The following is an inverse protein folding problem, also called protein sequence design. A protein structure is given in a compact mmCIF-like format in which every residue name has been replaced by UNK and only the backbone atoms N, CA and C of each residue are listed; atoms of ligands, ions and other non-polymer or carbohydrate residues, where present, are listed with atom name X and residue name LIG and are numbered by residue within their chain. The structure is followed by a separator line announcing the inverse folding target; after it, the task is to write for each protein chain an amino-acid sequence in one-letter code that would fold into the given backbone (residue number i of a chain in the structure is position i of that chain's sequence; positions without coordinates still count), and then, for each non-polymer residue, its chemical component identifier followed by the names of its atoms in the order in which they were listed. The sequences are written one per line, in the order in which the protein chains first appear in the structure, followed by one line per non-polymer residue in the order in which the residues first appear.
data_IF_158838374778
#
_entry.id   IF_158838374778
#
_cell.length_a   1.000
_cell.length_b   1.000
_cell.length_c   1.000
_cell.angle_alpha   90.00
_cell.angle_beta   90.00
_cell.angle_gamma   90.00
#
_symmetry.space_group_name_H-M   'P 1'
#
loop_
_entity.id
_entity.type
_entity.pdbx_description
1 polymer ?
#
# COMPACT_ATOMS: atom_id res chain seq x y z
N UNK A 1 1.37 14.72 -21.77
CA UNK A 1 0.33 14.93 -21.19
C UNK A 1 0.28 16.01 -20.40
N UNK A 2 -0.64 16.84 -19.85
CA UNK A 2 -0.30 17.74 -18.75
C UNK A 2 -1.10 17.59 -17.63
N UNK A 3 -0.04 18.28 -16.17
CA UNK A 3 -0.46 17.49 -15.17
C UNK A 3 -1.41 18.79 -15.02
N UNK A 4 -2.38 18.17 -13.71
CA UNK A 4 -3.36 19.00 -13.22
C UNK A 4 -3.03 19.41 -12.25
N UNK A 5 -1.91 19.11 -11.43
CA UNK A 5 -1.64 19.41 -10.39
C UNK A 5 -0.38 20.43 -10.32
N UNK A 6 -0.02 21.19 -9.25
CA UNK A 6 0.71 22.27 -9.61
C UNK A 6 2.01 21.92 -8.67
N UNK A 7 3.30 21.81 -8.95
CA UNK A 7 4.61 21.48 -8.56
C UNK A 7 5.54 22.57 -8.32
N UNK A 8 6.48 22.37 -7.40
CA UNK A 8 7.24 23.38 -7.03
C UNK A 8 8.44 22.72 -6.81
N UNK A 9 9.05 21.48 -6.25
CA UNK A 9 10.36 20.64 -5.73
C UNK A 9 10.58 19.98 -7.47
N UNK A 10 9.88 19.43 -7.86
CA UNK A 10 10.35 18.56 -9.26
C UNK A 10 9.61 19.66 -10.53
N UNK A 11 9.94 19.14 -11.79
CA UNK A 11 9.32 19.41 -12.93
C UNK A 11 9.07 17.93 -13.46
N UNK A 12 7.39 17.97 -13.74
CA UNK A 12 7.12 16.12 -14.07
C UNK A 12 7.49 16.23 -16.05
N UNK A 13 7.39 17.07 -16.55
CA UNK A 13 7.30 17.07 -17.64
C UNK A 13 8.88 15.96 -18.04
N UNK A 14 10.06 16.52 -17.09
CA UNK A 14 11.49 15.48 -17.41
C UNK A 14 11.14 14.19 -17.25
N UNK A 15 10.35 13.72 -16.28
CA UNK A 15 10.36 12.50 -15.99
C UNK A 15 9.52 11.41 -17.04
N UNK A 16 8.46 12.19 -17.86
CA UNK A 16 7.52 11.56 -18.99
C UNK A 16 8.23 10.66 -19.84
N UNK A 17 9.69 11.10 -20.56
CA UNK A 17 10.17 9.72 -21.31
C UNK A 17 11.20 8.44 -20.68
N UNK A 18 11.34 8.95 -18.86
CA UNK A 18 11.81 7.90 -17.89
C UNK A 18 10.70 7.21 -17.52
N UNK A 19 9.59 7.34 -17.52
CA UNK A 19 8.40 6.42 -17.16
C UNK A 19 7.84 5.26 -18.48
N UNK A 20 8.35 6.37 -19.78
CA UNK A 20 7.94 5.71 -20.73
C UNK A 20 8.68 4.57 -21.42
N UNK A 21 10.17 3.83 -20.62
CA UNK A 21 10.44 2.85 -20.73
C UNK A 21 10.05 2.09 -19.59
N UNK A 22 10.19 0.33 -20.32
CA UNK A 22 9.70 -0.66 -19.17
C UNK A 22 10.61 -0.64 -17.88
N UNK A 23 11.99 -0.29 -17.77
CA UNK A 23 12.85 -0.82 -17.17
C UNK A 23 13.05 0.74 -16.33
N UNK A 24 12.03 1.50 -16.39
CA UNK A 24 12.09 3.41 -15.91
C UNK A 24 12.57 2.98 -14.04
N UNK A 25 11.95 2.05 -13.40
CA UNK A 25 12.42 2.28 -12.22
C UNK A 25 13.67 1.75 -11.81
N UNK A 26 14.32 1.56 -12.70
CA UNK A 26 16.25 1.17 -12.93
C UNK A 26 16.63 2.52 -12.94
N UNK A 27 16.09 3.63 -13.94
CA UNK A 27 16.71 4.80 -14.46
C UNK A 27 16.46 5.51 -13.13
N UNK A 28 15.37 5.35 -12.66
CA UNK A 28 14.91 6.30 -11.31
C UNK A 28 15.34 6.14 -10.14
N UNK A 29 16.45 4.38 -9.96
CA UNK A 29 17.13 4.22 -8.59
C UNK A 29 17.41 5.27 -7.85
N UNK A 30 18.46 6.43 -8.26
CA UNK A 30 18.85 7.22 -6.89
C UNK A 30 17.74 7.98 -6.36
N UNK A 31 16.55 8.41 -6.91
CA UNK A 31 15.56 9.30 -6.53
C UNK A 31 14.43 7.84 -5.99
N UNK A 32 14.44 7.01 -5.91
CA UNK A 32 13.41 5.91 -5.70
C UNK A 32 14.41 5.82 -4.61
N UNK A 33 15.51 5.02 -4.45
CA UNK A 33 15.92 4.49 -3.39
C UNK A 33 15.99 5.97 -2.08
N UNK A 34 16.45 7.11 -2.66
CA UNK A 34 16.62 8.67 -1.95
C UNK A 34 15.13 8.87 -1.02
N UNK A 35 14.36 8.95 -1.36
CA UNK A 35 12.79 9.30 -1.46
C UNK A 35 11.82 8.35 -0.83
N UNK A 36 11.98 6.81 -1.11
CA UNK A 36 11.18 5.92 -0.57
C UNK A 36 12.03 4.54 -0.50
N UNK A 37 12.73 4.13 -0.63
CA UNK A 37 13.18 3.05 -0.17
C UNK A 37 14.62 2.95 1.08
N UNK A 38 14.67 3.60 1.50
CA UNK A 38 15.71 4.27 2.63
C UNK A 38 15.22 5.16 3.28
N UNK A 39 13.20 5.21 3.11
CA UNK A 39 13.08 5.90 3.67
C UNK A 39 12.70 5.38 5.12
N UNK A 40 13.14 5.79 6.16
CA UNK A 40 12.73 4.71 7.63
C UNK A 40 11.30 5.00 8.36
N UNK A 41 11.03 5.80 7.39
CA UNK A 41 9.17 6.82 7.66
C UNK A 41 9.19 7.47 8.87
N UNK A 42 10.30 8.41 9.36
CA UNK A 42 10.20 9.20 10.67
C UNK A 42 10.15 10.50 9.92
N UNK A 43 8.98 10.75 9.45
CA UNK A 43 8.51 12.59 8.88
C UNK A 43 9.50 13.60 9.74
N UNK A 44 9.84 13.54 11.28
CA UNK A 44 10.27 14.39 11.97
C UNK A 44 11.68 14.60 11.62
N UNK A 45 12.75 13.83 11.33
CA UNK A 45 13.93 13.82 10.57
C UNK A 45 14.17 14.27 9.37
N UNK A 46 12.93 14.81 8.45
CA UNK A 46 13.27 15.37 7.16
C UNK A 46 12.69 16.60 7.42
N UNK A 47 13.12 17.87 6.26
CA UNK A 47 13.42 19.33 5.86
C UNK A 47 11.90 18.83 5.31
N UNK A 48 11.17 20.24 5.25
CA UNK A 48 9.57 20.64 4.39
C UNK A 48 10.23 20.14 3.50
N UNK A 49 11.08 20.52 2.53
CA UNK A 49 11.72 20.73 0.91
C UNK A 49 11.55 19.27 0.22
N UNK A 50 12.42 18.22 1.31
CA UNK A 50 12.52 16.72 1.54
C UNK A 50 11.65 16.04 0.91
N UNK A 51 9.95 16.76 2.31
CA UNK A 51 9.05 15.85 2.34
C UNK A 51 7.98 16.75 1.37
N UNK A 52 8.20 17.55 0.99
CA UNK A 52 7.10 18.14 -0.33
C UNK A 52 8.03 17.95 -1.71
N UNK A 53 8.82 17.68 -2.06
CA UNK A 53 9.17 16.52 -3.06
C UNK A 53 9.10 15.25 -3.50
N UNK A 54 8.96 14.77 -1.82
CA UNK A 54 8.21 13.60 -2.03
C UNK A 54 7.03 13.77 -2.15
N UNK A 55 6.16 14.13 -1.84
CA UNK A 55 4.56 14.22 -1.90
C UNK A 55 4.22 14.56 -3.62
N UNK A 56 5.09 15.24 -3.87
CA UNK A 56 5.30 15.47 -5.60
C UNK A 56 5.67 14.50 -6.24
N UNK A 57 6.94 13.62 -5.68
CA UNK A 57 7.25 12.91 -6.77
C UNK A 57 5.56 11.85 -6.44
N UNK A 58 5.30 11.26 -5.68
CA UNK A 58 3.76 10.10 -5.53
C UNK A 58 2.74 10.78 -6.32
N UNK A 59 2.49 11.87 -6.14
CA UNK A 59 1.44 12.49 -6.91
C UNK A 59 1.72 12.64 -8.42
N UNK A 60 3.31 12.77 -8.60
CA UNK A 60 3.66 12.82 -10.11
C UNK A 60 3.13 11.39 -11.00
N UNK A 61 3.49 10.29 -10.11
CA UNK A 61 2.98 9.14 -10.20
C UNK A 61 1.67 8.81 -10.61
N UNK A 62 1.02 9.19 -9.58
CA UNK A 62 -0.43 8.97 -9.52
C UNK A 62 -1.01 9.36 -10.77
N UNK A 63 -0.34 10.68 -11.02
CA UNK A 63 -1.05 11.29 -12.77
C UNK A 63 -0.73 10.35 -14.23
N UNK A 64 0.72 10.34 -13.69
CA UNK A 64 1.23 9.12 -14.97
C UNK A 64 0.29 8.01 -15.14
N UNK A 65 0.36 7.26 -13.90
CA UNK A 65 -0.64 6.17 -13.87
C UNK A 65 -2.31 6.10 -14.05
N UNK A 66 -2.82 7.16 -13.57
CA UNK A 66 -4.14 7.73 -14.48
C UNK A 66 -3.85 7.67 -15.93
N UNK A 67 -3.00 8.29 -16.78
CA UNK A 67 -2.83 8.72 -17.63
C UNK A 67 -2.17 7.93 -18.90
N UNK A 68 -1.78 6.29 -18.17
CA UNK A 68 -1.61 5.33 -18.77
C UNK A 68 -0.15 5.59 -19.60
N UNK A 69 0.84 6.83 -18.64
CA UNK A 69 1.64 7.10 -18.94
C UNK A 69 3.08 6.61 -18.59
N UNK A 70 3.14 5.64 -18.05
CA UNK A 70 3.62 4.72 -16.75
C UNK A 70 4.17 3.19 -18.28
N UNK A 71 5.20 3.12 -18.42
CA UNK A 71 5.02 1.56 -19.32
C UNK A 71 5.18 0.09 -18.27
N UNK A 72 4.13 -0.48 -18.12
CA UNK A 72 3.99 -1.27 -17.48
C UNK A 72 3.95 -2.65 -18.50
N UNK A 73 3.91 -3.99 -17.68
CA UNK A 73 3.97 -4.90 -18.40
C UNK A 73 2.03 -5.51 -18.97
N UNK A 74 1.90 -6.08 -20.16
CA UNK A 74 0.43 -6.48 -20.53
C UNK A 74 0.02 -8.12 -19.60
N UNK A 75 0.95 -8.72 -19.71
CA UNK A 75 1.21 -10.14 -18.67
C UNK A 75 2.53 -10.16 -18.17
N UNK A 76 2.80 -11.21 -17.50
CA UNK A 76 3.98 -11.41 -16.64
C UNK A 76 3.63 -12.73 -15.52
N UNK A 77 3.74 -12.64 -14.23
CA UNK A 77 3.97 -14.00 -13.41
C UNK A 77 2.60 -13.82 -12.84
N UNK A 78 2.47 -14.67 -12.82
CA UNK A 78 0.81 -15.61 -11.82
C UNK A 78 0.89 -15.30 -10.51
N UNK A 79 1.43 -14.01 -9.63
CA UNK A 79 1.66 -14.07 -7.77
C UNK A 79 1.04 -14.20 -7.30
N UNK A 80 -0.46 -14.74 -7.54
CA UNK A 80 -1.22 -16.01 -6.63
C UNK A 80 -1.32 -17.53 -7.00
N UNK A 81 -0.47 -17.94 -7.65
CA UNK A 81 -0.19 -19.47 -7.69
C UNK A 81 -0.17 -20.30 -6.28
N UNK A 82 0.90 -19.16 -5.11
CA UNK A 82 0.94 -19.91 -3.97
C UNK A 82 -0.10 -19.51 -3.20
N UNK A 83 -1.17 -19.34 -3.65
CA UNK A 83 -2.31 -18.95 -2.63
C UNK A 83 -2.67 -19.77 -1.46
N UNK A 84 -2.82 -19.89 -0.28
CA UNK A 84 -3.63 -20.90 0.36
C UNK A 84 -4.39 -20.69 1.11
N UNK A 85 -5.14 -21.41 1.68
CA UNK A 85 -6.56 -21.13 2.38
C UNK A 85 -5.84 -19.95 3.52
N UNK A 86 -7.19 -18.96 3.23
CA UNK A 86 -6.79 -18.11 4.11
C UNK A 86 -7.10 -18.00 6.14
N UNK A 87 -5.92 -18.04 6.90
CA UNK A 87 -5.84 -18.16 7.88
C UNK A 87 -5.64 -17.15 9.04
N UNK A 88 -5.28 -15.94 8.48
CA UNK A 88 -5.27 -14.86 9.09
C UNK A 88 -5.59 -13.63 8.36
N UNK A 89 -6.24 -12.59 9.21
CA UNK A 89 -6.22 -11.19 8.62
C UNK A 89 -5.08 -10.54 9.25
N UNK A 90 -4.94 -9.47 8.41
CA UNK A 90 -3.46 -8.43 8.95
C UNK A 90 -4.29 -7.35 9.01
N UNK A 91 -4.30 -6.64 10.28
CA UNK A 91 -4.65 -5.29 10.10
C UNK A 91 -3.67 -4.46 9.63
N UNK A 92 -4.02 -2.99 9.34
CA UNK A 92 -3.02 -2.14 8.44
C UNK A 92 -4.00 -1.22 9.18
N UNK A 93 -2.40 0.06 8.88
CA UNK A 93 -3.41 1.35 8.60
C UNK A 93 -1.81 1.70 7.02
N UNK A 94 -2.69 3.16 6.25
CA UNK A 94 -1.95 3.80 5.09
C UNK A 94 -0.77 4.64 5.90
N UNK A 95 -0.89 5.33 6.81
CA UNK A 95 -0.05 6.25 7.42
C UNK A 95 0.15 7.21 6.40
N UNK A 96 -1.33 7.68 5.99
CA UNK A 96 -1.77 9.00 4.79
C UNK A 96 -2.45 9.29 5.56
N UNK A 97 -3.44 10.82 5.32
CA UNK A 97 -4.39 11.42 5.71
C UNK A 97 -5.29 10.93 5.38
N UNK A 98 -7.03 10.88 6.35
CA UNK A 98 -8.14 10.23 5.91
C UNK A 98 -8.78 10.52 4.55
N UNK A 99 -8.03 11.44 4.29
CA UNK A 99 -8.78 12.02 2.34
C UNK A 99 -8.53 11.38 1.27
N UNK A 100 -6.96 10.92 1.73
CA UNK A 100 -6.13 10.34 0.99
C UNK A 100 -6.53 9.62 -0.84
N UNK A 101 -6.79 9.44 -1.52
CA UNK A 101 -7.43 8.72 -2.88
C UNK A 101 -6.89 7.32 -3.09
N UNK A 102 -7.01 6.28 -3.62
CA UNK A 102 -6.68 5.39 -3.91
C UNK A 102 -5.73 5.22 -5.03
N UNK A 103 -5.78 6.16 -5.42
CA UNK A 103 -5.04 6.31 -6.18
C UNK A 103 -3.43 6.20 -5.76
N UNK A 104 -3.11 7.16 -4.80
CA UNK A 104 -2.16 7.95 -3.92
C UNK A 104 -1.83 5.99 -3.70
N UNK A 105 -2.37 5.17 -2.84
CA UNK A 105 -2.16 3.64 -2.29
C UNK A 105 -1.68 3.20 -3.78
N UNK A 106 -2.52 2.98 -4.73
CA UNK A 106 -2.03 2.58 -5.74
C UNK A 106 0.00 2.72 -6.10
N UNK A 107 -0.17 3.93 -6.61
CA UNK A 107 1.12 4.50 -6.24
C UNK A 107 2.19 4.27 -5.67
N UNK A 108 1.58 4.05 -4.82
CA UNK A 108 2.54 3.42 -3.70
C UNK A 108 3.09 2.38 -3.54
N UNK A 109 2.00 1.63 -4.01
CA UNK A 109 2.16 0.36 -4.51
C UNK A 109 3.27 -0.12 -5.26
N UNK A 110 2.83 0.62 -6.22
CA UNK A 110 3.28 0.19 -7.38
C UNK A 110 4.89 0.93 -7.23
N UNK A 111 5.20 1.95 -6.26
CA UNK A 111 7.15 2.33 -6.11
C UNK A 111 7.52 1.96 -5.04
N UNK A 112 6.68 1.68 -4.14
CA UNK A 112 7.17 1.26 -2.77
C UNK A 112 7.60 -0.51 -2.47
N UNK A 113 6.62 -1.39 -3.36
CA UNK A 113 6.64 -2.25 -3.51
C UNK A 113 7.16 -3.48 -4.87
N UNK A 114 6.97 -3.06 -6.03
CA UNK A 114 6.96 -4.07 -7.49
C UNK A 114 8.19 -3.49 -7.68
N UNK A 115 8.34 -1.68 -7.83
CA UNK A 115 9.46 -1.10 -8.24
C UNK A 115 10.55 -1.74 -7.69
N UNK A 116 11.08 -2.03 -6.23
CA UNK A 116 12.33 -2.35 -5.36
C UNK A 116 12.28 -4.09 -6.31
N UNK A 117 11.10 -4.66 -6.04
CA UNK A 117 11.22 -5.80 -6.39
C UNK A 117 12.16 -5.98 -7.95
N UNK A 118 11.06 -5.57 -8.64
CA UNK A 118 11.33 -5.33 -10.59
C UNK A 118 13.19 -5.05 -10.22
N UNK A 119 13.82 -4.20 -9.18
CA UNK A 119 15.08 -3.69 -9.42
C UNK A 119 16.07 -4.71 -8.72
N UNK A 120 15.80 -6.03 -8.07
CA UNK A 120 17.17 -7.07 -7.42
C UNK A 120 17.44 -7.30 -8.79
N UNK A 121 18.84 -7.22 -8.93
CA UNK A 121 19.82 -7.64 -9.77
C UNK A 121 19.85 -9.09 -10.17
N UNK A 122 19.56 -10.10 -8.95
CA UNK A 122 19.69 -11.35 -9.19
C UNK A 122 18.56 -12.23 -9.18
N UNK A 123 17.58 -11.08 -9.15
CA UNK A 123 16.12 -11.85 -9.23
C UNK A 123 15.66 -11.64 -10.96
N UNK A 124 14.93 -13.34 -10.72
CA UNK A 124 14.34 -13.45 -12.65
C UNK A 124 13.52 -12.11 -13.13
N UNK A 125 12.93 -11.92 -12.22
CA UNK A 125 12.30 -10.23 -12.84
C UNK A 125 13.03 -9.24 -13.56
N UNK A 126 14.41 -9.03 -13.05
CA UNK A 126 15.29 -7.89 -12.98
C UNK A 126 14.67 -7.12 -14.44
N UNK A 127 14.62 -6.06 -14.55
CA UNK A 127 14.69 -5.11 -15.36
C UNK A 127 13.37 -5.55 -16.44
N UNK A 128 12.57 -6.49 -16.09
CA UNK A 128 11.04 -6.80 -17.43
C UNK A 128 9.94 -5.41 -16.41
N UNK A 129 9.48 -5.17 -17.62
CA UNK A 129 8.23 -4.36 -17.36
C UNK A 129 7.84 -4.92 -16.14
N UNK A 130 7.24 -3.31 -15.27
CA UNK A 130 6.28 -4.23 -13.97
C UNK A 130 4.73 -4.73 -14.01
N UNK A 131 4.80 -6.00 -13.73
CA UNK A 131 3.38 -6.57 -13.96
C UNK A 131 3.16 -7.04 -12.52
N UNK A 132 1.45 -6.69 -12.52
CA UNK A 132 0.75 -6.99 -10.52
C UNK A 132 0.18 -8.10 -10.65
N UNK A 133 -0.37 -8.74 -12.16
CA UNK A 133 -1.54 -9.74 -11.90
C UNK A 133 -3.15 -9.15 -11.09
N UNK A 134 -2.88 -8.24 -11.18
CA UNK A 134 -3.90 -7.74 -10.07
C UNK A 134 -5.11 -6.49 -10.86
N UNK A 135 -5.93 -6.53 -10.68
CA UNK A 135 -7.49 -5.69 -11.71
C UNK A 135 -8.24 -5.21 -10.41
N UNK A 136 -8.05 -3.93 -10.62
CA UNK A 136 -9.29 -2.84 -9.70
C UNK A 136 -10.06 -2.21 -11.01
N UNK A 137 -11.25 -2.26 -10.99
CA UNK A 137 -12.05 -1.71 -11.81
C UNK A 137 -11.52 -1.58 -13.15
N UNK A 138 -11.33 -2.75 -13.43
CA UNK A 138 -10.56 -3.27 -14.75
C UNK A 138 -9.57 -2.55 -15.33
N UNK A 139 -8.40 -1.81 -14.19
CA UNK A 139 -7.64 -1.98 -14.63
C UNK A 139 -6.14 -2.58 -13.78
N UNK A 140 -5.09 -2.51 -13.88
CA UNK A 140 -3.90 -2.84 -13.75
C UNK A 140 -3.40 -2.25 -12.05
N UNK A 141 -3.63 -3.01 -11.14
CA UNK A 141 -3.74 -2.15 -9.56
C UNK A 141 -2.25 -2.97 -8.57
N UNK A 142 -1.90 -1.75 -7.89
CA UNK A 142 -0.47 -2.32 -7.16
C UNK A 142 -1.43 -1.99 -5.42
N UNK A 143 -2.45 -1.98 -5.61
CA UNK A 143 -2.62 -1.74 -3.97
C UNK A 143 -2.51 -3.40 -3.72
N UNK A 144 -1.87 -3.39 -2.25
CA UNK A 144 -1.53 -4.75 -1.54
C UNK A 144 -2.50 -4.80 -0.23
N UNK A 145 -3.53 -4.17 -0.22
CA UNK A 145 -4.46 -4.68 0.39
C UNK A 145 -5.99 -5.64 -0.26
N UNK A 146 -6.53 -5.83 0.72
CA UNK A 146 -8.30 -6.53 -0.21
C UNK A 146 -9.02 -5.29 0.51
N UNK A 147 -9.35 -4.92 1.81
CA UNK A 147 -10.01 -4.37 1.67
C UNK A 147 -9.44 -3.05 2.79
N UNK A 148 -10.04 -1.48 2.01
CA UNK A 148 -9.77 -0.16 2.19
C UNK A 148 -10.62 0.32 3.11
N UNK A 149 -11.07 0.79 4.53
CA UNK A 149 -11.57 1.43 4.89
C UNK A 149 -11.45 2.28 5.02
N UNK A 150 -12.41 3.57 4.90
CA UNK A 150 -12.06 5.13 5.14
C UNK A 150 -13.05 5.60 7.02
N UNK A 151 -12.39 6.91 7.23
CA UNK A 151 -12.99 7.32 8.27
C UNK A 151 -14.18 7.55 8.75
N UNK A 152 -15.19 7.60 7.35
CA UNK A 152 -16.50 7.06 7.82
C UNK A 152 -17.11 5.84 7.71
N UNK A 153 -16.68 4.73 7.38
CA UNK A 153 -17.18 3.58 7.50
C UNK A 153 -17.40 2.77 6.11
N UNK A 154 -17.08 3.58 5.32
CA UNK A 154 -16.95 3.04 4.41
C UNK A 154 -15.87 2.12 3.45
N UNK A 155 -15.93 1.59 2.62
CA UNK A 155 -14.88 0.81 2.25
C UNK A 155 -14.52 0.45 1.01
N UNK A 156 -13.60 -0.11 0.16
CA UNK A 156 -13.01 -0.59 -0.88
C UNK A 156 -12.71 -1.98 -1.04
N UNK A 157 -13.19 -2.77 -2.15
CA UNK A 157 -12.60 -4.11 -2.12
C UNK A 157 -11.74 -3.91 -2.99
N UNK A 158 -10.72 -4.24 -3.03
CA UNK A 158 -9.39 -3.98 -3.79
C UNK A 158 -8.68 -4.86 -4.33
N UNK A 159 -8.77 -6.28 -3.54
CA UNK A 159 -8.13 -7.48 -4.09
C UNK A 159 -9.40 -8.91 -3.79
N UNK A 160 -9.49 -10.04 -4.54
CA UNK A 160 -10.10 -11.11 -4.27
C UNK A 160 -9.60 -12.17 -3.44
N UNK A 161 -10.17 -12.97 -2.55
CA UNK A 161 -10.04 -13.52 -1.68
C UNK A 161 -9.06 -14.93 -2.32
N UNK A 162 -9.18 -14.84 -3.29
CA UNK A 162 -7.72 -15.34 -4.50
C UNK A 162 -6.45 -15.24 -4.94
N UNK A 163 -6.75 -13.44 -4.74
CA UNK A 163 -5.92 -12.70 -5.11
C UNK A 163 -4.47 -12.48 -3.85
N UNK A 164 -3.13 -12.73 -3.43
CA UNK A 164 -2.27 -12.75 -2.55
C UNK A 164 -1.62 -11.12 -2.68
N UNK A 165 -2.25 -10.02 -1.46
CA UNK A 165 -1.84 -9.17 -1.82
C UNK A 165 -0.28 -8.82 -0.97
N UNK A 166 0.93 -8.05 -1.60
CA UNK A 166 2.08 -7.76 -0.58
C UNK A 166 2.32 -6.66 -0.25
N UNK A 167 1.58 -7.20 1.32
CA UNK A 167 1.09 -6.15 2.29
C UNK A 167 1.95 -6.36 3.54
N UNK A 168 2.41 -7.47 4.43
CA UNK A 168 2.97 -7.82 5.33
C UNK A 168 4.71 -7.77 5.06
N UNK A 169 4.97 -7.92 4.26
CA UNK A 169 6.65 -7.71 4.23
C UNK A 169 7.05 -9.58 4.29
N UNK A 170 6.32 -10.00 4.46
CA UNK A 170 6.61 -11.91 5.07
C UNK A 170 5.59 -12.71 3.86
N UNK A 171 6.27 -13.28 2.96
CA UNK A 171 5.56 -13.91 2.08
C UNK A 171 4.72 -14.93 2.36
N UNK A 172 5.55 -15.71 3.27
CA UNK A 172 4.88 -17.10 3.33
C UNK A 172 3.49 -16.48 4.12
N UNK A 173 3.38 -15.70 4.88
CA UNK A 173 2.20 -14.73 5.56
C UNK A 173 1.14 -14.21 4.35
N UNK A 174 1.84 -13.32 3.84
CA UNK A 174 0.64 -12.60 2.35
C UNK A 174 0.24 -13.72 2.02
N UNK A 175 0.47 -15.41 1.37
CA UNK A 175 0.04 -15.96 1.02
C UNK A 175 -1.45 -16.98 1.49
N UNK A 176 -1.22 -16.76 2.80
CA UNK A 176 -2.17 -17.21 3.60
C UNK A 176 -3.00 -16.04 4.50
N UNK A 177 -3.02 -14.93 4.00
CA UNK A 177 -3.96 -13.80 5.02
C UNK A 177 -4.67 -13.19 3.83
N UNK A 178 -5.27 -12.02 4.21
CA UNK A 178 -5.99 -11.03 3.79
C UNK A 178 -5.15 -9.58 4.56
N UNK A 179 -5.63 -8.51 3.47
CA UNK A 179 -5.47 -7.27 4.71
C UNK A 179 -6.72 -6.36 4.43
N UNK A 180 -6.49 -5.73 5.89
CA UNK A 180 -8.03 -4.68 6.18
C UNK A 180 -7.03 -3.34 6.72
N UNK A 181 -6.81 -2.67 5.63
CA UNK A 181 -6.28 -1.12 5.87
C UNK A 181 -7.31 -0.15 5.94
N UNK A 182 -7.17 0.47 7.35
CA UNK A 182 -7.71 1.93 7.87
C UNK A 182 -6.83 2.93 6.58
N UNK A 183 -7.67 3.40 6.01
CA UNK A 183 -7.16 4.46 5.12
C UNK A 183 -7.17 5.46 6.09
N UNK A 184 -5.94 5.51 7.33
CA UNK A 184 -5.70 7.22 7.94
C UNK A 184 -4.62 6.94 8.50
N UNK A 185 -3.97 7.81 9.04
CA UNK A 185 -2.72 7.77 9.93
C UNK A 185 -2.84 7.80 11.50
N UNK A 186 -2.76 6.46 11.75
CA UNK A 186 -3.01 5.81 13.25
C UNK A 186 -2.08 5.56 13.99
N UNK A 187 -0.65 6.58 13.48
CA UNK A 187 0.47 6.15 14.75
C UNK A 187 -0.06 6.36 16.20
N UNK A 188 -0.65 7.36 16.74
CA UNK A 188 -0.81 7.79 17.93
C UNK A 188 -2.16 7.77 18.02
N UNK A 189 -3.11 7.41 17.34
CA UNK A 189 -4.62 7.46 17.36
C UNK A 189 -5.38 6.10 17.13
N UNK A 190 -6.64 5.79 17.63
CA UNK A 190 -7.77 5.01 17.28
C UNK A 190 -8.06 5.23 15.91
N UNK A 191 -8.76 4.55 15.22
CA UNK A 191 -9.52 4.51 14.18
C UNK A 191 -11.42 4.98 14.99
N UNK A 192 -11.76 5.73 13.59
CA UNK A 192 -13.38 6.11 14.05
C UNK A 192 -14.13 4.79 14.43
N UNK A 193 -15.11 4.98 15.42
CA UNK A 193 -16.14 4.20 15.89
C UNK A 193 -16.57 3.71 14.59
N UNK A 194 -16.78 4.11 13.25
CA UNK A 194 -18.02 3.68 11.91
C UNK A 194 -16.93 2.34 11.22
N UNK A 195 -15.64 2.99 11.45
CA UNK A 195 -14.27 2.30 10.38
C UNK A 195 -14.59 0.99 11.16
N UNK A 196 -14.44 0.80 12.62
CA UNK A 196 -14.17 -0.25 13.54
C UNK A 196 -15.54 -0.86 13.13
N UNK A 197 -16.95 -0.36 12.96
CA UNK A 197 -17.84 -1.64 13.04
C UNK A 197 -17.88 -2.06 11.54
N UNK A 198 -17.59 -1.60 10.58
CA UNK A 198 -16.82 -1.72 9.24
C UNK A 198 -15.98 -3.22 9.63
N UNK A 199 -14.94 -2.71 9.96
CA UNK A 199 -13.64 -3.62 10.06
C UNK A 199 -14.44 -5.03 10.73
N UNK A 200 -15.25 -4.78 11.70
CA UNK A 200 -15.83 -6.36 12.60
C UNK A 200 -16.89 -6.49 11.73
N UNK A 201 -17.45 -6.10 10.44
CA UNK A 201 -18.30 -6.74 9.90
C UNK A 201 -17.29 -7.51 8.40
N UNK A 202 -16.35 -7.14 8.04
CA UNK A 202 -15.46 -7.64 7.39
C UNK A 202 -15.17 -9.40 7.89
N UNK A 203 -14.43 -9.15 9.17
CA UNK A 203 -13.52 -10.19 10.01
C UNK A 203 -14.96 -11.01 9.76
N UNK A 204 -16.00 -10.76 9.86
CA UNK A 204 -17.26 -12.16 10.32
C UNK A 204 -17.55 -12.69 9.17
N UNK A 205 -16.72 -13.00 8.01
CA UNK A 205 -16.89 -13.25 6.73
C UNK A 205 -15.65 -14.28 6.68
N UNK A 206 -14.95 -14.07 7.58
CA UNK A 206 -13.64 -14.90 7.67
C UNK A 206 -13.19 -15.65 9.37
N UNK A 207 -14.35 -16.46 9.14
CA UNK A 207 -14.90 -17.50 10.97
C UNK A 207 -12.73 -18.10 10.98
N UNK A 208 -12.67 -17.66 12.51
CA UNK A 208 -11.48 -19.17 12.63
C UNK A 208 -10.09 -17.85 12.20
N UNK A 209 -10.21 -16.70 11.69
CA UNK A 209 -9.10 -16.64 11.26
C UNK A 209 -8.20 -15.77 12.09
N UNK A 210 -6.77 -15.93 12.80
CA UNK A 210 -6.10 -14.85 13.49
C UNK A 210 -5.79 -13.72 13.01
N UNK A 211 -6.30 -12.36 13.73
CA UNK A 211 -6.34 -11.16 13.58
C UNK A 211 -4.98 -10.91 14.04
N UNK A 212 -4.10 -10.03 13.38
CA UNK A 212 -2.38 -9.59 13.72
C UNK A 212 -2.69 -7.79 13.35
N UNK A 213 -1.60 -7.84 13.32
CA UNK A 213 -0.95 -6.09 13.17
C UNK A 213 -0.05 -6.11 12.76
N UNK A 214 0.02 -5.73 11.75
CA UNK A 214 1.41 -5.39 10.90
C UNK A 214 2.72 -5.78 11.47
N UNK A 215 2.98 -4.54 12.29
CA UNK A 215 3.89 -4.80 13.42
C UNK A 215 4.00 -6.14 14.33
N UNK A 216 3.26 -6.95 14.32
CA UNK A 216 3.43 -8.03 15.01
C UNK A 216 3.97 -9.06 14.31
N UNK A 217 3.85 -8.43 12.72
CA UNK A 217 4.60 -9.46 11.88
C UNK A 217 6.25 -9.40 11.72
N UNK A 218 5.96 -7.80 11.66
CA UNK A 218 7.44 -6.93 11.38
C UNK A 218 7.51 -6.00 12.48
N UNK A 219 8.69 -5.96 13.12
CA UNK A 219 8.52 -4.90 14.52
C UNK A 219 9.17 -4.03 13.89
N UNK A 220 10.05 -3.84 12.40
CA UNK A 220 10.17 -2.07 12.19
C UNK A 220 9.41 -1.26 11.93
N UNK A 221 7.82 -1.44 11.94
CA UNK A 221 6.64 -0.78 11.41
C UNK A 221 6.19 -0.33 12.71
N UNK A 222 5.58 0.54 12.47
CA UNK A 222 3.93 1.01 13.19
C UNK A 222 2.84 0.72 13.25
N UNK A 223 3.03 0.33 11.89
CA UNK A 223 1.40 -0.46 11.12
C UNK A 223 1.12 -1.38 12.07
N UNK A 224 -0.37 -1.46 12.50
CA UNK A 224 -1.54 -0.17 12.17
C UNK A 224 -1.70 1.05 12.84
N UNK A 225 -0.47 1.23 14.12
CA UNK A 225 -0.75 2.16 15.14
C UNK A 225 0.00 1.72 16.17
N UNK A 226 0.39 2.37 17.29
CA UNK A 226 1.19 2.30 18.79
C UNK A 226 0.13 2.03 19.45
N UNK A 227 -1.14 2.32 19.37
CA UNK A 227 -2.63 1.70 20.37
C UNK A 227 -3.18 0.95 19.91
N UNK A 228 -2.75 -0.30 18.57
CA UNK A 228 -3.60 -0.97 18.75
C UNK A 228 -2.83 -2.24 19.47
N UNK A 229 -2.33 -3.07 19.91
CA UNK A 229 -1.82 -3.77 21.14
C UNK A 229 -1.73 -3.32 22.56
N UNK A 230 -2.06 -4.35 23.42
CA UNK A 230 -2.23 -3.91 24.51
C UNK A 230 -3.61 -3.95 25.63
N UNK A 231 -3.65 -3.60 26.87
CA UNK A 231 -4.84 -4.12 27.64
C UNK A 231 -5.51 -3.01 27.21
N UNK A 232 -5.54 -1.85 26.71
CA UNK A 232 -6.32 -1.21 26.41
C UNK A 232 -6.34 -0.16 24.40
N UNK A 233 -5.46 -1.88 23.86
CA UNK A 233 -5.17 -1.17 22.43
C UNK A 233 -6.34 -1.61 22.17
N UNK A 234 -6.78 -0.67 20.96
CA UNK A 234 -8.10 -0.83 19.99
C UNK A 234 -8.73 -2.28 18.96
N UNK A 235 -7.11 -3.22 19.19
CA UNK A 235 -7.58 -4.21 19.15
C UNK A 235 -8.82 -4.98 19.61
N UNK A 236 -8.77 -4.85 20.87
CA UNK A 236 -9.80 -5.32 21.72
C UNK A 236 -11.45 -4.50 21.89
N UNK A 237 -11.28 -3.84 20.63
CA UNK A 237 -12.08 -3.25 20.19
C UNK A 237 -12.69 -3.51 18.96
N UNK A 238 -12.11 -4.08 18.14
CA UNK A 238 -12.18 -4.71 17.05
C UNK A 238 -12.99 -6.02 17.04
N UNK A 239 -12.45 -6.70 18.50
CA UNK A 239 -12.93 -7.87 18.29
C UNK A 239 -14.22 -7.95 19.34
N UNK A 240 -14.56 -7.26 20.09
CA UNK A 240 -15.47 -7.06 20.81
C UNK A 240 -16.83 -6.59 20.27
N UNK A 241 -17.94 -7.27 20.67
CA UNK A 241 -19.36 -7.51 20.06
C UNK A 241 -20.07 -5.85 20.69
N UNK A 242 -19.58 -5.44 21.66
CA UNK A 242 -20.02 -4.67 22.57
C UNK A 242 -19.21 -3.10 22.25
N UNK A 243 -20.18 -2.53 21.82
CA UNK A 243 -19.52 -0.97 21.38
C UNK A 243 -19.72 0.00 22.17
N UNK A 244 -19.32 0.69 23.16
CA UNK A 244 -19.51 1.71 23.93
C UNK A 244 -18.93 3.26 23.05
#
# INVERSE_FOLDING_TARGET
MEFKESYKYIKPEDYIKQFAVTDWYLQLQPELQGYFYRYDGNKEKKSHAWLAKRSELVKMVCELLEADKIALGSFGPHWDEERKPIETIVIHHSSTPPETSLQVINALGLIRLYAPFYSQKEGEHFGKPIWSNHFYKSRQTFIAYHYIIRKDGSFEHTLQDNQIGWHCGNWHLNCRSIAICFLDDLKERRPSKKALRTAREIIKKYPNCDILGHKEIKPTTTCPGNLFVGKEGWRNNLLSENIV
#
